data_IF_675367402457
#
_entry.id   IF_675367402457
#
_cell.length_a   1.000
_cell.length_b   1.000
_cell.length_c   1.000
_cell.angle_alpha   90.00
_cell.angle_beta   90.00
_cell.angle_gamma   90.00
#
_symmetry.space_group_name_H-M   'P 1'
#
loop_
_entity.id
_entity.type
_entity.pdbx_description
1 polymer ?
#
# COMPACT_ATOMS: atom_id res chain seq x y z
N UNK A 1 -14.74 11.60 -24.22
CA UNK A 1 -13.94 11.88 -22.78
C UNK A 1 -15.08 11.71 -21.76
N UNK A 2 -14.92 11.21 -20.79
CA UNK A 2 -15.08 10.63 -19.56
C UNK A 2 -15.71 11.75 -18.39
N UNK A 3 -16.90 11.77 -18.15
CA UNK A 3 -17.72 13.17 -17.69
C UNK A 3 -18.47 12.61 -16.29
N UNK A 4 -18.25 13.24 -14.95
CA UNK A 4 -19.23 12.95 -14.52
C UNK A 4 -19.63 14.40 -13.74
N UNK A 5 -20.85 14.70 -13.47
CA UNK A 5 -21.68 15.59 -12.54
C UNK A 5 -21.57 15.24 -11.03
N UNK A 6 -21.38 16.08 -10.07
CA UNK A 6 -20.96 16.38 -8.87
C UNK A 6 -21.95 17.04 -8.16
N UNK A 7 -22.35 16.86 -7.28
CA UNK A 7 -23.61 17.90 -6.45
C UNK A 7 -23.12 17.79 -4.71
N UNK A 8 -23.78 19.23 -4.40
CA UNK A 8 -23.68 19.49 -3.04
C UNK A 8 -25.20 19.58 -2.59
N UNK A 9 -25.16 20.18 -1.32
CA UNK A 9 -26.83 19.63 -1.15
C UNK A 9 -27.57 20.41 -1.34
N UNK A 10 -27.28 21.46 -2.05
CA UNK A 10 -27.86 22.69 -3.01
C UNK A 10 -28.34 23.01 -4.44
N UNK A 11 -27.17 21.81 -5.07
CA UNK A 11 -27.51 21.41 -6.33
C UNK A 11 -26.40 20.93 -6.95
N UNK A 12 -25.76 21.45 -8.40
CA UNK A 12 -24.82 21.26 -9.03
C UNK A 12 -23.49 21.73 -8.20
N UNK A 13 -22.42 21.26 -7.52
CA UNK A 13 -21.36 21.40 -6.79
C UNK A 13 -20.70 22.92 -7.63
N UNK A 14 -20.40 23.78 -6.57
CA UNK A 14 -19.41 25.22 -7.17
C UNK A 14 -18.11 24.83 -7.01
N UNK A 15 -17.38 23.89 -6.25
CA UNK A 15 -16.08 23.32 -6.36
C UNK A 15 -16.03 21.64 -5.98
N UNK A 16 -14.97 21.22 -6.59
CA UNK A 16 -14.54 19.72 -6.46
C UNK A 16 -13.00 19.68 -6.02
N UNK A 17 -12.93 19.09 -4.28
CA UNK A 17 -11.14 18.71 -4.46
C UNK A 17 -10.91 17.49 -5.06
N UNK A 18 -9.54 17.94 -5.96
CA UNK A 18 -9.65 16.61 -6.82
C UNK A 18 -8.49 15.86 -6.19
N UNK A 19 -8.40 15.88 -5.03
CA UNK A 19 -7.57 15.52 -3.99
C UNK A 19 -7.15 13.60 -4.24
N UNK A 20 -6.12 13.43 -4.53
CA UNK A 20 -5.42 11.56 -5.02
C UNK A 20 -6.06 11.48 -6.30
N UNK A 21 -6.96 11.87 -6.94
CA UNK A 21 -7.61 11.79 -8.63
C UNK A 21 -6.66 11.11 -9.49
N UNK A 22 -6.83 10.36 -9.74
CA UNK A 22 -6.05 9.54 -10.82
C UNK A 22 -7.24 8.45 -11.58
N UNK A 23 -6.94 8.25 -12.66
CA UNK A 23 -7.71 7.19 -13.76
C UNK A 23 -7.38 5.67 -13.35
N UNK A 24 -7.71 4.59 -13.54
CA UNK A 24 -7.56 3.03 -13.70
C UNK A 24 -7.96 2.39 -15.00
N UNK A 25 -7.38 1.67 -15.22
CA UNK A 25 -7.80 0.51 -16.35
C UNK A 25 -7.89 -0.95 -15.24
N UNK A 26 -8.33 -1.86 -16.84
CA UNK A 26 -8.30 -2.63 -16.37
C UNK A 26 -7.37 -3.63 -14.86
N UNK A 27 -8.09 -4.51 -14.19
CA UNK A 27 -6.99 -4.70 -12.83
C UNK A 27 -6.36 -3.67 -11.83
N UNK A 28 -7.14 -2.90 -11.99
CA UNK A 28 -7.02 -1.15 -11.27
C UNK A 28 -5.62 -0.97 -11.28
N UNK A 29 -5.13 -1.14 -12.66
CA UNK A 29 -3.53 -0.61 -13.23
C UNK A 29 -4.10 1.25 -13.24
N UNK A 30 -3.16 2.36 -12.69
CA UNK A 30 -3.01 3.46 -13.33
C UNK A 30 -2.92 3.72 -14.89
N UNK A 31 -3.50 4.90 -14.88
CA UNK A 31 -3.75 5.32 -16.67
C UNK A 31 -3.40 6.68 -16.18
N UNK A 32 -2.62 7.33 -17.47
CA UNK A 32 -1.95 8.53 -17.34
C UNK A 32 -3.54 9.43 -17.91
N UNK A 33 -3.83 10.25 -17.28
CA UNK A 33 -4.89 11.07 -17.69
C UNK A 33 -4.79 12.50 -16.69
N UNK A 34 -5.52 13.51 -17.15
CA UNK A 34 -6.02 14.83 -16.61
C UNK A 34 -7.32 14.82 -16.44
N UNK A 35 -7.64 15.38 -14.94
CA UNK A 35 -8.59 15.56 -14.51
C UNK A 35 -8.68 16.80 -13.95
N UNK A 36 -9.77 17.26 -14.13
CA UNK A 36 -10.72 18.89 -14.06
C UNK A 36 -11.63 19.02 -13.56
N UNK A 37 -12.23 19.62 -12.61
CA UNK A 37 -13.17 20.56 -12.42
C UNK A 37 -13.46 21.53 -12.88
N UNK A 38 -15.56 21.52 -13.59
CA UNK A 38 -15.77 23.14 -14.18
C UNK A 38 -17.23 22.87 -14.11
N UNK A 39 -17.50 23.73 -13.57
CA UNK A 39 -19.32 24.04 -13.57
C UNK A 39 -20.09 22.61 -13.16
N UNK A 40 -19.57 22.10 -12.48
CA UNK A 40 -20.28 20.87 -11.20
C UNK A 40 -20.10 19.49 -12.08
N UNK A 41 -18.92 19.97 -12.96
CA UNK A 41 -18.48 18.64 -13.83
C UNK A 41 -17.35 18.22 -13.62
N UNK A 42 -16.69 16.99 -13.24
CA UNK A 42 -15.67 16.42 -13.15
C UNK A 42 -15.37 15.77 -14.68
N UNK A 43 -14.51 16.01 -15.53
CA UNK A 43 -13.93 15.82 -16.94
C UNK A 43 -12.49 15.11 -16.54
N UNK A 44 -12.69 13.96 -16.99
CA UNK A 44 -11.11 12.51 -17.73
C UNK A 44 -10.82 12.80 -18.75
N UNK A 45 -9.92 13.22 -18.96
CA UNK A 45 -9.05 13.03 -20.32
C UNK A 45 -8.09 12.30 -20.18
N UNK A 46 -8.10 11.49 -21.28
CA UNK A 46 -6.79 10.00 -21.56
C UNK A 46 -6.27 10.05 -22.81
N UNK A 47 -5.23 9.83 -23.07
CA UNK A 47 -5.19 8.80 -24.35
C UNK A 47 -5.79 7.47 -24.76
N UNK A 48 -6.01 7.70 -25.86
CA UNK A 48 -7.19 6.52 -26.01
C UNK A 48 -9.22 6.70 -25.85
N UNK A 49 -9.67 5.16 -25.83
CA UNK A 49 -11.10 5.48 -25.76
C UNK A 49 -11.72 4.37 -25.15
N UNK A 50 -10.86 3.47 -24.21
CA UNK A 50 -10.75 2.65 -22.87
C UNK A 50 -11.66 2.91 -22.04
N UNK A 51 -12.26 2.27 -21.86
CA UNK A 51 -13.65 2.18 -20.61
C UNK A 51 -12.00 2.26 -19.01
N UNK A 52 -12.50 3.77 -18.73
CA UNK A 52 -11.56 3.78 -17.28
C UNK A 52 -12.25 4.03 -16.29
N UNK A 53 -11.84 3.67 -15.14
CA UNK A 53 -12.38 3.84 -13.50
C UNK A 53 -11.61 5.38 -13.25
N UNK A 54 -12.81 6.36 -12.53
CA UNK A 54 -12.25 7.47 -12.31
C UNK A 54 -12.06 7.25 -10.32
N UNK A 55 -10.68 7.50 -9.64
CA UNK A 55 -10.41 7.19 -8.20
C UNK A 55 -10.18 8.46 -7.68
N UNK A 56 -10.74 8.52 -6.33
CA UNK A 56 -10.63 9.95 -5.85
C UNK A 56 -10.53 9.86 -4.54
N UNK A 57 -10.40 10.99 -3.40
CA UNK A 57 -10.99 11.10 -2.32
C UNK A 57 -12.19 11.18 -2.47
N UNK A 58 -12.88 10.73 -0.97
CA UNK A 58 -14.74 11.13 -1.23
C UNK A 58 -14.99 11.31 0.11
N UNK A 59 -15.76 12.31 0.41
CA UNK A 59 -16.38 12.46 1.81
C UNK A 59 -17.41 10.86 2.04
N UNK A 60 -17.29 10.32 3.54
CA UNK A 60 -18.06 9.39 3.51
C UNK A 60 -18.53 9.54 5.09
N UNK A 61 -19.31 10.19 5.69
CA UNK A 61 -19.81 10.28 7.10
C UNK A 61 -20.21 9.02 7.48
N UNK A 62 -20.05 8.35 8.84
CA UNK A 62 -19.05 9.00 9.53
C UNK A 62 -17.36 9.05 9.67
N UNK A 63 -16.94 7.90 8.56
CA UNK A 63 -15.75 7.92 8.50
C UNK A 63 -14.55 8.32 7.88
N UNK A 64 -14.76 9.78 7.58
CA UNK A 64 -14.00 11.17 7.27
C UNK A 64 -14.34 10.72 5.24
N UNK A 65 -12.90 10.85 4.71
CA UNK A 65 -12.46 10.89 3.49
C UNK A 65 -11.57 9.49 2.99
N UNK A 66 -12.52 8.73 2.23
CA UNK A 66 -11.80 7.27 2.20
C UNK A 66 -11.42 7.50 -0.02
N UNK A 67 -10.41 6.92 0.00
CA UNK A 67 -9.87 6.71 -1.46
C UNK A 67 -11.55 5.33 -2.11
N UNK A 68 -11.96 6.24 -2.98
CA UNK A 68 -12.63 5.64 -3.73
C UNK A 68 -13.00 5.63 -5.26
N UNK A 69 -13.40 4.34 -5.94
CA UNK A 69 -13.31 4.53 -7.54
C UNK A 69 -14.70 3.90 -8.12
N UNK A 70 -14.92 4.48 -9.52
CA UNK A 70 -16.35 3.89 -10.50
C UNK A 70 -15.67 2.94 -10.77
N UNK A 71 -16.60 1.84 -11.21
CA UNK A 71 -16.76 1.30 -12.32
C UNK A 71 -15.98 1.63 -13.56
N UNK A 72 -15.31 0.73 -14.18
CA UNK A 72 -14.92 1.23 -15.38
C UNK A 72 -15.98 1.57 -16.52
N UNK A 73 -15.89 2.43 -16.72
CA UNK A 73 -16.88 3.74 -17.43
C UNK A 73 -16.54 3.74 -19.14
N UNK A 74 -17.27 3.24 -19.93
CA UNK A 74 -16.99 3.78 -21.14
C UNK A 74 -17.12 5.57 -21.32
N UNK A 75 -16.65 6.01 -22.82
CA UNK A 75 -17.35 7.79 -22.76
C UNK A 75 -18.40 7.29 -23.48
N UNK A 76 -19.11 8.35 -22.83
CA UNK A 76 -20.72 9.06 -23.17
C UNK A 76 -20.71 10.64 -23.21
N UNK A 77 -22.06 10.67 -23.93
CA UNK A 77 -22.45 12.71 -24.13
C UNK A 77 -22.99 12.65 -22.79
N UNK A 78 -23.81 12.29 -21.94
CA UNK A 78 -24.62 12.56 -21.34
C UNK A 78 -23.59 12.00 -19.66
N UNK A 79 -22.89 13.28 -18.83
CA UNK A 79 -22.38 13.28 -18.00
C UNK A 79 -22.91 11.91 -16.97
N UNK A 80 -22.29 10.95 -16.32
CA UNK A 80 -22.33 10.15 -14.77
C UNK A 80 -22.18 10.76 -13.81
N UNK A 81 -23.63 10.52 -12.33
CA UNK A 81 -23.65 11.10 -11.61
C UNK A 81 -22.46 10.14 -10.60
N UNK A 82 -21.21 11.18 -10.29
CA UNK A 82 -20.25 10.94 -9.54
C UNK A 82 -20.67 9.49 -8.63
N UNK A 83 -21.46 10.31 -7.64
CA UNK A 83 -21.58 9.09 -6.29
C UNK A 83 -22.53 7.57 -6.51
N UNK A 84 -23.47 7.99 -7.73
CA UNK A 84 -24.19 6.36 -8.02
C UNK A 84 -23.26 6.20 -8.73
N UNK A 85 -22.22 6.06 -9.57
CA UNK A 85 -21.24 5.13 -9.83
C UNK A 85 -20.18 4.52 -8.97
N UNK A 86 -20.10 5.43 -7.89
CA UNK A 86 -18.68 5.08 -6.65
C UNK A 86 -19.58 4.34 -5.83
N UNK A 87 -20.89 4.37 -5.64
CA UNK A 87 -22.38 3.57 -4.92
C UNK A 87 -22.21 1.77 -5.96
N UNK A 88 -21.95 2.61 -7.01
CA UNK A 88 -22.05 0.95 -8.11
C UNK A 88 -20.68 0.32 -8.04
N UNK A 89 -19.94 0.73 -7.79
CA UNK A 89 -18.63 -0.01 -7.57
C UNK A 89 -18.32 -0.63 -6.65
N UNK A 90 -18.86 0.12 -5.41
CA UNK A 90 -19.10 -0.59 -3.74
C UNK A 90 -19.49 -1.63 -3.82
N UNK A 91 -20.57 -1.50 -3.96
CA UNK A 91 -21.50 -2.84 -4.30
C UNK A 91 -21.40 -4.07 -5.33
N UNK A 92 -20.65 -3.38 -6.09
CA UNK A 92 -20.27 -4.70 -7.20
C UNK A 92 -18.89 -5.69 -6.09
N UNK A 93 -17.92 -4.50 -5.03
CA UNK A 93 -16.89 -5.11 -4.84
C UNK A 93 -17.81 -5.45 -3.59
N UNK A 94 -18.69 -5.37 -2.73
CA UNK A 94 -19.29 -6.49 -1.63
C UNK A 94 -19.64 -7.29 -2.57
N UNK A 95 -20.17 -7.54 -3.38
CA UNK A 95 -20.99 -8.56 -3.86
C UNK A 95 -19.17 -10.13 -4.10
N UNK A 96 -18.80 -9.30 -5.04
CA UNK A 96 -17.53 -9.87 -5.60
C UNK A 96 -16.47 -10.56 -4.05
N UNK A 97 -16.51 -9.74 -3.37
CA UNK A 97 -15.70 -10.36 -1.98
C UNK A 97 -16.59 -11.14 -0.84
N UNK A 98 -17.64 -11.18 -0.76
CA UNK A 98 -18.67 -11.91 -0.18
C UNK A 98 -18.68 -13.82 -1.08
N UNK A 99 -18.76 -13.09 -2.11
CA UNK A 99 -18.35 -14.70 -3.19
C UNK A 99 -16.73 -15.04 -2.98
N UNK A 100 -16.32 -14.39 -3.14
CA UNK A 100 -14.55 -14.83 -3.00
C UNK A 100 -14.15 -15.09 -1.61
N UNK A 101 -14.69 -14.64 -0.72
CA UNK A 101 -14.74 -15.01 0.65
C UNK A 101 -15.33 -16.33 1.32
N UNK A 102 -16.25 -17.22 0.19
CA UNK A 102 -17.31 -17.49 0.57
C UNK A 102 -18.41 -16.73 2.29
N UNK A 103 -18.51 -15.41 2.15
CA UNK A 103 -19.41 -14.82 3.25
C UNK A 103 -20.41 -14.71 2.66
N UNK A 104 -21.22 -15.01 1.73
CA UNK A 104 -22.45 -14.92 1.12
C UNK A 104 -23.28 -15.67 1.92
N UNK A 105 -23.73 -16.83 2.46
CA UNK A 105 -24.14 -17.09 3.59
C UNK A 105 -24.66 -16.46 5.18
N UNK A 106 -23.92 -15.38 5.51
CA UNK A 106 -24.20 -14.72 6.59
C UNK A 106 -25.41 -15.03 6.98
N UNK A 107 -26.10 -15.03 8.27
CA UNK A 107 -27.40 -15.39 8.71
C UNK A 107 -28.18 -13.61 8.18
N UNK A 108 -29.22 -13.27 7.87
CA UNK A 108 -30.04 -11.92 7.35
C UNK A 108 -29.59 -11.34 8.75
N UNK A 109 -29.78 -11.35 10.04
CA UNK A 109 -29.52 -10.43 11.43
C UNK A 109 -28.03 -10.18 11.00
N UNK A 110 -27.12 -10.77 10.79
CA UNK A 110 -25.33 -10.44 10.66
C UNK A 110 -25.60 -8.74 10.01
N UNK A 111 -24.80 -8.17 10.83
CA UNK A 111 -24.67 -6.43 10.83
C UNK A 111 -24.57 -6.33 9.41
N UNK A 112 -23.28 -6.62 8.69
CA UNK A 112 -23.02 -6.95 7.06
C UNK A 112 -24.46 -7.04 6.15
N UNK A 113 -24.61 -7.81 6.37
CA UNK A 113 -26.17 -7.73 5.70
C UNK A 113 -27.25 -6.97 5.74
N UNK A 114 -27.36 -6.58 6.94
CA UNK A 114 -28.21 -5.64 7.25
C UNK A 114 -27.99 -4.42 6.49
N UNK A 115 -26.97 -3.87 6.76
CA UNK A 115 -26.66 -2.65 6.00
C UNK A 115 -26.21 -2.58 4.66
N UNK A 116 -25.87 -4.61 4.05
CA UNK A 116 -25.94 -4.45 2.49
C UNK A 116 -27.55 -4.24 1.86
N UNK A 117 -28.23 -4.91 2.70
CA UNK A 117 -29.89 -4.55 2.28
C UNK A 117 -30.40 -3.42 2.08
N UNK A 118 -30.20 -2.31 3.21
CA UNK A 118 -30.36 -0.85 3.16
C UNK A 118 -29.61 -0.43 2.39
N UNK A 119 -28.12 -0.32 1.76
CA UNK A 119 -27.17 -0.45 0.38
C UNK A 119 -28.02 -0.55 -0.99
N UNK A 120 -28.56 -1.44 -0.74
CA UNK A 120 -29.08 -2.12 -2.17
C UNK A 120 -30.70 -1.50 -2.35
N UNK A 121 -31.35 -1.44 -1.00
CA UNK A 121 -32.68 -0.41 -1.17
C UNK A 121 -32.54 0.54 -1.94
N UNK A 122 -31.45 1.84 -0.87
CA UNK A 122 -30.90 2.94 -1.59
C UNK A 122 -30.41 3.08 -2.82
N UNK A 123 -29.54 2.30 -2.93
CA UNK A 123 -28.68 2.10 -4.77
C UNK A 123 -30.25 1.88 -5.82
N UNK A 124 -31.04 0.88 -5.52
CA UNK A 124 -32.14 0.54 -6.63
C UNK A 124 -33.02 2.01 -6.75
N UNK A 125 -33.18 3.10 -5.46
CA UNK A 125 -34.21 4.36 -5.96
C UNK A 125 -33.03 5.42 -6.52
N UNK A 126 -31.96 4.98 -6.10
CA UNK A 126 -30.62 5.67 -7.47
C UNK A 126 -30.29 5.81 -8.52
N UNK A 127 -30.69 4.45 -9.08
CA UNK A 127 -30.74 4.00 -10.91
C UNK A 127 -31.90 3.74 -11.53
N UNK A 128 -33.14 4.38 -10.60
CA UNK A 128 -33.99 4.66 -11.18
C UNK A 128 -35.13 5.84 -11.16
N UNK A 129 -34.73 6.47 -10.54
CA UNK A 129 -35.00 8.20 -10.20
C UNK A 129 -34.68 8.57 -11.59
N UNK A 130 -35.30 9.44 -12.41
CA UNK A 130 -35.00 10.40 -13.41
C UNK A 130 -34.51 11.73 -12.98
N UNK A 131 -34.44 12.27 -11.74
CA UNK A 131 -33.95 13.48 -11.18
C UNK A 131 -32.58 12.98 -11.14
N UNK A 132 -31.55 13.88 -11.41
CA UNK A 132 -30.11 13.76 -11.07
C UNK A 132 -29.64 13.80 -9.04
N UNK A 133 -30.24 14.78 -8.97
CA UNK A 133 -29.74 14.97 -7.39
C UNK A 133 -30.86 14.07 -6.63
N UNK A 134 -31.99 13.98 -6.76
CA UNK A 134 -32.36 12.44 -6.08
C UNK A 134 -31.27 11.64 -6.26
N UNK A 135 -31.17 11.29 -7.69
CA UNK A 135 -30.17 9.87 -7.50
C UNK A 135 -28.90 10.28 -6.85
N UNK A 136 -27.59 11.84 -6.97
CA UNK A 136 -26.99 11.93 -5.99
C UNK A 136 -27.43 11.53 -4.63
N UNK A 137 -28.56 11.88 -3.95
CA UNK A 137 -28.72 12.05 -2.43
C UNK A 137 -29.03 10.42 -2.48
N UNK A 138 -29.78 9.34 -2.99
CA UNK A 138 -30.00 8.23 -3.12
C UNK A 138 -28.62 7.24 -2.69
N UNK A 139 -27.95 7.68 -3.94
CA UNK A 139 -26.58 7.24 -4.23
C UNK A 139 -25.72 7.25 -2.82
N UNK A 140 -25.77 8.58 -2.04
CA UNK A 140 -24.89 8.86 -0.82
C UNK A 140 -25.50 8.19 0.18
N UNK A 141 -26.81 7.93 0.52
CA UNK A 141 -27.08 6.65 1.28
C UNK A 141 -26.66 5.43 1.28
N UNK A 142 -26.50 4.77 -0.36
CA UNK A 142 -26.08 3.53 -0.30
C UNK A 142 -24.73 3.51 -0.26
N UNK A 143 -23.63 4.09 -0.87
CA UNK A 143 -22.57 4.05 -0.73
C UNK A 143 -22.11 4.11 1.28
N UNK A 144 -23.07 5.32 1.85
CA UNK A 144 -22.49 4.74 3.11
C UNK A 144 -22.72 3.54 3.73
N UNK A 145 -23.92 3.05 3.54
CA UNK A 145 -24.02 1.98 3.80
C UNK A 145 -23.70 0.59 3.24
N UNK A 146 -23.35 0.89 2.02
CA UNK A 146 -22.40 -0.15 1.62
C UNK A 146 -20.44 -0.15 1.52
N UNK A 147 -20.51 1.15 2.75
CA UNK A 147 -18.93 0.95 2.71
C UNK A 147 -19.37 0.39 4.45
N UNK A 148 -19.95 0.54 5.23
CA UNK A 148 -20.11 -0.16 6.36
C UNK A 148 -20.76 -1.76 6.27
N UNK A 149 -21.17 -1.86 5.22
CA UNK A 149 -21.47 -3.14 4.99
C UNK A 149 -20.44 -4.56 4.81
N UNK A 150 -19.48 -3.20 3.94
CA UNK A 150 -18.34 -3.77 3.89
C UNK A 150 -17.25 -4.01 4.67
N UNK A 151 -16.84 -3.06 6.05
CA UNK A 151 -16.41 -2.75 6.80
C UNK A 151 -16.95 -4.16 7.80
N UNK A 152 -17.77 -3.98 8.31
CA UNK A 152 -18.02 -5.40 8.85
C UNK A 152 -18.31 -6.98 8.28
N UNK A 153 -18.06 -7.36 6.60
CA UNK A 153 -17.32 -8.37 5.92
C UNK A 153 -16.48 -8.85 6.36
N UNK A 154 -15.37 -7.67 5.99
CA UNK A 154 -13.60 -7.49 6.73
C UNK A 154 -13.55 -8.24 7.72
N UNK A 155 -14.55 -7.28 8.48
CA UNK A 155 -14.22 -7.73 10.12
C UNK A 155 -14.54 -9.19 10.08
N UNK A 156 -15.67 -9.75 9.99
CA UNK A 156 -16.17 -11.08 10.34
C UNK A 156 -15.66 -12.11 9.88
N UNK A 157 -14.53 -12.14 8.65
CA UNK A 157 -14.10 -12.89 7.98
C UNK A 157 -12.81 -12.70 8.77
N UNK A 158 -12.27 -11.85 8.76
CA UNK A 158 -11.20 -11.77 9.34
C UNK A 158 -11.16 -12.77 10.89
N UNK A 159 -11.77 -12.53 11.31
CA UNK A 159 -12.75 -13.10 13.08
C UNK A 159 -11.93 -14.30 12.55
N UNK A 160 -13.43 -15.25 11.90
CA UNK A 160 -13.41 -16.62 11.49
C UNK A 160 -11.82 -17.08 10.70
N UNK A 161 -10.82 -16.66 10.14
CA UNK A 161 -9.76 -16.38 9.95
C UNK A 161 -8.16 -16.30 10.90
N UNK A 162 -8.64 -15.80 12.05
CA UNK A 162 -7.81 -15.84 13.16
C UNK A 162 -8.40 -16.84 14.44
N UNK A 163 -9.67 -17.33 14.66
CA UNK A 163 -9.91 -18.62 14.77
C UNK A 163 -9.34 -19.68 14.29
N UNK A 164 -10.06 -20.01 13.20
CA UNK A 164 -9.10 -21.01 12.39
C UNK A 164 -7.43 -21.18 12.89
N UNK A 165 -6.97 -20.14 12.74
CA UNK A 165 -5.18 -20.29 12.41
C UNK A 165 -5.03 -20.55 13.52
N UNK A 166 -5.31 -20.03 14.69
CA UNK A 166 -5.04 -19.97 16.71
C UNK A 166 -5.95 -20.97 17.09
N UNK A 167 -7.12 -22.10 16.51
CA UNK A 167 -7.43 -22.61 16.98
C UNK A 167 -6.51 -23.96 17.83
N UNK A 168 -5.19 -24.23 17.27
CA UNK A 168 -4.84 -25.45 17.96
C UNK A 168 -3.28 -24.64 18.61
N UNK A 169 -2.52 -23.39 18.16
CA UNK A 169 -1.73 -22.97 18.12
C UNK A 169 -1.94 -22.08 18.54
N UNK A 170 -1.45 -20.97 19.74
CA UNK A 170 -0.97 -19.61 19.98
C UNK A 170 -0.39 -18.75 18.59
N UNK A 171 -0.39 -17.43 18.61
CA UNK A 171 0.42 -16.65 17.42
C UNK A 171 1.95 -16.66 18.36
N UNK A 172 2.72 -16.52 17.20
CA UNK A 172 4.21 -16.52 17.20
C UNK A 172 4.70 -14.94 18.28
N UNK A 173 5.08 -14.90 19.55
CA UNK A 173 5.53 -13.76 20.13
C UNK A 173 6.10 -12.81 19.09
N UNK A 174 6.86 -13.22 17.90
CA UNK A 174 6.82 -12.31 16.60
C UNK A 174 6.33 -12.37 15.86
N UNK A 175 5.39 -12.60 16.31
CA UNK A 175 3.75 -11.90 15.24
C UNK A 175 4.02 -10.69 14.90
N UNK A 176 4.46 -10.14 16.35
CA UNK A 176 3.72 -8.58 16.02
C UNK A 176 5.55 -8.03 16.57
N UNK A 177 5.95 -7.03 15.39
CA UNK A 177 6.99 -6.32 15.88
C UNK A 177 6.50 -4.75 16.11
N UNK A 178 7.49 -3.84 16.11
CA UNK A 178 7.63 -3.04 15.94
C UNK A 178 9.12 -2.04 15.37
N UNK A 179 8.65 -0.58 14.56
CA UNK A 179 9.70 -0.09 14.22
C UNK A 179 10.77 0.90 14.95
N UNK A 180 12.03 0.82 15.37
CA UNK A 180 13.13 1.25 16.22
C UNK A 180 13.97 2.19 15.25
N UNK A 181 13.52 3.54 15.54
CA UNK A 181 14.43 4.34 14.58
C UNK A 181 15.62 4.27 15.57
N UNK A 182 16.82 4.15 14.41
CA UNK A 182 18.16 4.07 15.76
C UNK A 182 18.65 5.61 15.94
N UNK A 183 17.94 6.87 15.52
CA UNK A 183 18.51 7.77 16.24
C UNK A 183 17.36 8.36 17.46
N UNK A 184 16.15 7.23 17.64
CA UNK A 184 15.92 7.70 19.06
C UNK A 184 16.36 6.49 20.08
N UNK A 185 16.63 7.19 20.94
CA UNK A 185 16.91 6.56 22.61
C UNK A 185 16.42 7.07 23.35
N UNK A 186 16.32 6.08 24.75
CA UNK A 186 16.17 6.44 25.84
C UNK A 186 15.41 5.26 27.05
N UNK A 187 15.29 5.19 28.14
CA UNK A 187 15.40 4.39 29.47
C UNK A 187 13.78 4.02 28.79
N UNK A 188 12.80 5.10 28.41
CA UNK A 188 11.68 4.96 28.85
C UNK A 188 11.08 4.32 27.29
N UNK A 189 11.51 4.77 26.47
CA UNK A 189 11.22 3.96 24.67
C UNK A 189 11.87 2.51 25.32
N UNK A 190 13.53 2.28 25.80
CA UNK A 190 14.00 0.94 26.25
C UNK A 190 13.12 0.19 26.53
N UNK A 191 12.76 0.50 27.72
CA UNK A 191 11.42 0.00 28.61
C UNK A 191 10.19 -0.59 28.20
N UNK A 192 9.60 0.28 27.25
CA UNK A 192 8.47 0.01 26.22
C UNK A 192 8.72 -1.40 25.34
N UNK A 193 9.49 -0.77 25.08
CA UNK A 193 10.16 -2.06 23.70
C UNK A 193 10.60 -3.48 24.39
N UNK A 194 11.28 -3.03 25.42
CA UNK A 194 11.34 -4.81 26.28
C UNK A 194 10.76 -5.37 26.92
N UNK A 195 9.04 -4.59 27.57
CA UNK A 195 8.45 -5.37 28.36
C UNK A 195 7.02 -5.54 27.36
N UNK A 196 7.07 -4.69 25.92
CA UNK A 196 5.37 -5.23 25.01
C UNK A 196 6.30 -5.57 23.59
N UNK A 197 7.23 -5.75 23.53
CA UNK A 197 7.44 -5.97 21.68
C UNK A 197 8.34 -7.00 21.56
N UNK A 198 8.56 -8.27 21.02
CA UNK A 198 9.05 -9.56 21.01
C UNK A 198 9.89 -9.01 19.52
N UNK A 199 9.58 -8.51 18.59
CA UNK A 199 10.57 -8.67 17.48
C UNK A 199 10.83 -6.98 16.93
N UNK A 200 12.05 -7.00 17.13
CA UNK A 200 12.73 -4.98 16.44
C UNK A 200 12.61 -5.54 14.75
N UNK A 201 12.00 -4.46 14.40
CA UNK A 201 12.37 -4.24 13.00
C UNK A 201 13.31 -2.96 13.07
N UNK A 202 14.79 -2.93 12.73
CA UNK A 202 15.78 -1.79 12.81
C UNK A 202 15.85 -0.65 10.78
N UNK A 203 15.33 -0.35 10.65
CA UNK A 203 15.03 0.88 9.56
C UNK A 203 16.46 1.04 9.29
N UNK A 204 17.23 1.01 8.00
CA UNK A 204 18.16 1.48 7.68
C UNK A 204 18.00 2.86 6.75
N UNK A 205 18.57 3.67 6.82
CA UNK A 205 18.82 4.45 5.49
C UNK A 205 20.23 4.69 5.58
N UNK A 206 20.20 4.60 4.26
CA UNK A 206 21.96 4.68 3.64
C UNK A 206 22.68 6.09 4.15
N UNK A 207 21.63 7.37 3.72
CA UNK A 207 22.13 8.36 4.44
C UNK A 207 22.46 8.74 5.58
N UNK A 208 21.89 7.87 6.51
CA UNK A 208 21.89 8.26 8.29
C UNK A 208 22.98 7.41 8.61
N UNK A 209 23.63 6.26 7.85
CA UNK A 209 24.49 5.36 8.23
C UNK A 209 26.01 5.77 7.53
N UNK A 210 26.15 6.13 6.02
CA UNK A 210 26.60 6.69 5.41
C UNK A 210 26.73 8.20 4.85
N UNK A 211 27.28 9.49 6.14
CA UNK A 211 26.86 10.84 5.81
C UNK A 211 27.43 11.55 4.55
N UNK A 212 29.04 11.16 4.85
CA UNK A 212 29.77 11.60 3.99
C UNK A 212 30.52 10.14 3.21
N UNK A 213 30.49 10.19 1.74
CA UNK A 213 31.62 8.95 1.09
C UNK A 213 32.51 8.54 2.06
N UNK A 214 32.20 7.15 1.94
CA UNK A 214 33.19 6.28 2.86
C UNK A 214 33.20 6.30 3.97
N UNK A 215 32.16 7.59 5.11
CA UNK A 215 32.31 7.45 6.37
C UNK A 215 31.07 7.46 7.32
N UNK A 216 31.43 6.03 7.96
CA UNK A 216 29.86 5.65 8.84
C UNK A 216 29.80 6.42 9.99
N UNK A 217 28.41 6.40 10.12
CA UNK A 217 28.19 6.70 12.03
C UNK A 217 27.40 5.30 12.39
N UNK A 218 28.09 4.08 12.61
CA UNK A 218 27.42 2.82 13.13
C UNK A 218 26.74 3.22 14.51
N UNK A 219 27.20 4.21 15.45
CA UNK A 219 26.97 4.37 16.79
C UNK A 219 25.30 3.99 17.03
N UNK A 220 24.16 4.73 16.42
CA UNK A 220 22.99 4.55 16.38
C UNK A 220 22.45 2.82 16.01
N UNK A 221 22.90 2.64 15.13
CA UNK A 221 22.12 1.41 15.05
C UNK A 221 23.43 -0.12 15.94
N UNK A 222 24.22 0.17 16.27
CA UNK A 222 24.85 -0.86 16.62
C UNK A 222 24.28 -0.47 18.59
N UNK A 223 23.87 0.53 18.84
CA UNK A 223 23.78 0.37 19.63
C UNK A 223 21.95 -0.51 20.48
N UNK A 224 21.16 -0.09 19.30
CA UNK A 224 19.78 -1.21 19.08
C UNK A 224 20.29 -2.52 18.80
N UNK A 225 21.28 -2.97 17.67
CA UNK A 225 21.46 -4.07 18.01
C UNK A 225 21.87 -5.28 18.53
N UNK A 226 22.92 -4.44 19.89
CA UNK A 226 23.44 -4.89 20.91
C UNK A 226 22.44 -5.45 21.67
N UNK A 227 21.89 -4.15 22.13
CA UNK A 227 20.67 -4.00 22.85
C UNK A 227 19.76 -5.22 23.14
N UNK A 228 19.28 -5.13 21.30
CA UNK A 228 17.78 -6.07 20.77
C UNK A 228 19.09 -7.72 21.04
N UNK A 229 20.60 -7.81 20.78
CA UNK A 229 20.93 -9.29 21.16
C UNK A 229 20.57 -9.81 22.45
N UNK A 230 21.00 -8.79 23.45
CA UNK A 230 21.21 -8.97 25.07
C UNK A 230 20.08 -9.39 25.93
N UNK A 231 18.66 -8.21 25.00
CA UNK A 231 17.51 -8.81 25.28
C UNK A 231 16.88 -10.43 24.92
N UNK A 232 17.35 -10.99 23.76
CA UNK A 232 17.12 -11.99 23.14
C UNK A 232 15.73 -11.99 21.84
N UNK A 233 15.95 -10.68 21.58
CA UNK A 233 14.61 -10.32 20.75
C UNK A 233 15.35 -10.42 19.13
N UNK A 234 14.60 -11.50 18.44
CA UNK A 234 14.79 -11.64 16.86
C UNK A 234 14.93 -9.94 16.48
N UNK A 235 15.62 -9.66 15.59
CA UNK A 235 16.30 -8.44 14.85
C UNK A 235 15.59 -8.96 12.88
N UNK A 236 14.77 -8.15 12.51
CA UNK A 236 14.66 -7.95 11.01
C UNK A 236 15.18 -6.55 10.72
N UNK A 237 16.12 -6.36 9.80
CA UNK A 237 17.22 -5.44 9.47
C UNK A 237 16.91 -4.96 7.99
N UNK A 238 16.61 -3.67 7.49
CA UNK A 238 17.29 -2.87 6.24
C UNK A 238 16.02 -1.90 5.94
N UNK A 239 15.66 -1.51 4.54
CA UNK A 239 16.11 -1.93 3.41
C UNK A 239 17.47 -1.73 3.32
N UNK A 240 17.89 -2.53 2.45
CA UNK A 240 19.57 -2.71 2.37
C UNK A 240 19.65 -1.55 0.66
N UNK A 241 18.33 -1.74 -0.05
CA UNK A 241 18.06 -1.23 -1.28
C UNK A 241 16.89 -0.71 -0.53
N UNK A 242 17.19 1.12 -0.35
CA UNK A 242 16.40 1.93 -0.96
C UNK A 242 16.84 3.56 -1.32
N UNK A 243 16.47 3.37 -2.76
CA UNK A 243 16.81 5.02 -3.61
C UNK A 243 16.18 5.85 -3.37
N UNK A 244 14.92 6.44 -2.18
CA UNK A 244 14.02 7.66 -2.23
C UNK A 244 14.58 8.33 -1.57
N UNK A 245 13.99 9.55 -1.70
CA UNK A 245 15.27 11.10 -0.97
C UNK A 245 15.07 11.09 0.18
N UNK A 246 14.40 10.28 0.96
CA UNK A 246 14.29 9.83 2.59
C UNK A 246 15.63 9.05 2.73
N UNK A 247 15.62 8.10 2.15
CA UNK A 247 17.17 7.05 2.41
C UNK A 247 18.32 7.39 2.04
N UNK A 248 18.50 8.02 0.56
CA UNK A 248 19.66 7.96 0.18
C UNK A 248 20.58 9.32 0.43
N UNK A 249 21.72 9.00 0.68
CA UNK A 249 22.52 10.26 1.10
C UNK A 249 23.21 11.43 -0.45
N UNK A 250 23.28 12.37 -0.01
CA UNK A 250 23.18 13.45 -0.95
C UNK A 250 24.83 13.26 -1.93
N UNK A 251 25.51 13.05 -1.32
CA UNK A 251 26.65 12.36 -2.17
C UNK A 251 26.42 11.38 -3.19
N UNK A 252 25.55 10.51 -3.25
CA UNK A 252 25.23 9.91 -4.42
C UNK A 252 24.28 10.68 -5.49
N UNK A 253 23.75 11.74 -5.63
CA UNK A 253 23.11 12.43 -6.73
C UNK A 253 24.23 12.94 -8.08
N UNK A 254 25.68 12.78 -7.57
CA UNK A 254 26.53 12.91 -8.63
C UNK A 254 26.51 12.25 -9.92
N UNK A 255 25.89 10.84 -9.23
CA UNK A 255 26.01 9.97 -9.80
C UNK A 255 24.79 8.81 -10.55
N UNK A 256 23.81 10.13 -10.08
CA UNK A 256 22.26 9.60 -10.28
C UNK A 256 21.70 9.18 -11.81
N UNK A 257 22.68 9.31 -13.11
CA UNK A 257 22.87 8.82 -14.38
C UNK A 257 23.62 7.62 -14.66
N UNK A 258 24.36 7.90 -13.88
CA UNK A 258 25.34 6.04 -13.94
C UNK A 258 25.08 4.91 -13.05
N UNK A 259 24.45 4.16 -13.83
CA UNK A 259 23.96 3.13 -12.59
C UNK A 259 24.95 2.00 -12.15
N UNK A 260 25.69 1.66 -13.49
CA UNK A 260 27.27 0.88 -12.92
C UNK A 260 27.77 1.10 -11.61
N UNK A 261 28.18 2.70 -11.48
CA UNK A 261 28.95 3.55 -10.61
C UNK A 261 28.12 3.55 -9.00
N UNK A 262 26.38 3.94 -9.55
CA UNK A 262 25.41 3.64 -8.55
C UNK A 262 25.21 2.33 -7.85
N UNK A 263 25.33 1.01 -8.93
CA UNK A 263 25.23 -0.19 -8.41
C UNK A 263 26.40 -0.56 -7.15
N UNK A 264 27.31 -0.49 -7.81
CA UNK A 264 28.97 -0.70 -7.36
C UNK A 264 29.24 0.08 -5.40
N UNK A 265 28.96 1.28 -5.84
CA UNK A 265 28.25 2.04 -4.17
C UNK A 265 27.59 1.13 -3.76
N UNK A 266 26.16 1.29 -4.17
CA UNK A 266 25.47 0.24 -3.25
C UNK A 266 25.99 -1.06 -2.77
N UNK A 267 26.40 -1.45 -3.95
CA UNK A 267 27.20 -2.84 -3.14
C UNK A 267 28.03 -3.23 -1.65
N UNK A 268 29.12 -1.95 -2.28
CA UNK A 268 29.64 -1.44 -1.02
C UNK A 268 29.56 -1.34 -0.03
N UNK A 269 28.17 -0.20 0.32
CA UNK A 269 27.29 -0.04 1.00
C UNK A 269 26.76 -1.38 2.21
N UNK A 270 26.25 -2.12 1.06
CA UNK A 270 24.99 -3.30 1.63
C UNK A 270 26.01 -4.16 2.00
N UNK A 271 27.61 -4.43 1.29
CA UNK A 271 28.32 -5.79 1.69
C UNK A 271 28.81 -5.36 3.74
N UNK A 272 29.34 -4.19 3.80
CA UNK A 272 29.62 -3.30 4.71
C UNK A 272 28.84 -3.48 5.78
N UNK A 273 27.34 -3.27 5.85
CA UNK A 273 26.30 -3.27 6.78
C UNK A 273 25.74 -4.77 6.84
N UNK A 274 26.17 -5.80 5.66
CA UNK A 274 25.76 -7.29 5.68
C UNK A 274 26.87 -7.86 7.04
N UNK A 275 28.32 -7.75 6.81
CA UNK A 275 29.04 -8.03 7.01
C UNK A 275 28.99 -7.97 8.82
N UNK A 276 29.41 -6.48 9.06
CA UNK A 276 28.69 -5.94 10.49
C UNK A 276 27.42 -6.44 10.86
N UNK A 277 26.26 -6.91 10.71
CA UNK A 277 25.16 -7.48 11.26
C UNK A 277 24.77 -8.58 11.33
N UNK A 278 25.14 -9.38 10.27
CA UNK A 278 24.97 -10.81 10.12
C UNK A 278 24.78 -11.96 11.00
N UNK A 279 25.59 -11.92 12.01
CA UNK A 279 25.50 -12.73 13.30
C UNK A 279 24.42 -12.48 14.17
N UNK A 280 24.04 -11.20 14.21
CA UNK A 280 22.41 -11.10 15.02
C UNK A 280 20.98 -10.86 14.15
N UNK A 281 21.42 -10.21 13.04
CA UNK A 281 19.89 -9.94 11.81
C UNK A 281 19.10 -11.50 11.51
N UNK A 282 18.37 -11.85 11.90
CA UNK A 282 17.12 -12.97 11.47
C UNK A 282 16.43 -13.14 10.33
N UNK A 283 16.38 -11.67 9.56
CA UNK A 283 16.18 -11.63 8.41
C UNK A 283 16.01 -10.15 7.82
N UNK A 284 16.75 -10.35 6.79
CA UNK A 284 17.14 -8.97 5.91
C UNK A 284 16.03 -8.51 4.73
N UNK A 285 15.49 -7.22 5.19
CA UNK A 285 14.80 -6.77 3.97
C UNK A 285 15.90 -5.90 2.98
N UNK A 286 15.43 -6.75 1.48
CA UNK A 286 16.88 -6.68 0.51
C UNK A 286 16.60 -4.61 -0.05
N UNK A 287 15.17 -5.07 -0.22
CA UNK A 287 15.01 -3.98 -1.04
C UNK A 287 13.39 -3.37 -0.37
N UNK A 288 13.37 -1.91 -0.75
CA UNK A 288 12.08 -1.21 -0.19
C UNK A 288 11.43 -0.44 -1.24
N UNK A 289 10.35 -0.27 -2.04
CA UNK A 289 10.22 0.77 -2.89
C UNK A 289 10.68 0.73 -4.08
N UNK A 290 11.32 -0.09 -4.38
CA UNK A 290 12.28 -0.07 -5.91
C UNK A 290 10.90 0.20 -7.12
N UNK A 291 10.28 -0.46 -6.94
CA UNK A 291 8.57 -0.30 -7.91
C UNK A 291 8.23 1.23 -8.06
N UNK A 292 7.96 1.86 -7.19
CA UNK A 292 8.14 3.35 -7.27
C UNK A 292 8.72 4.35 -7.98
N UNK A 293 10.02 3.94 -8.34
CA UNK A 293 11.27 4.39 -8.86
C UNK A 293 11.07 5.97 -8.66
N UNK A 294 10.58 6.30 -6.96
CA UNK A 294 10.62 7.90 -6.82
C UNK A 294 12.04 8.97 -7.42
N UNK A 295 12.61 8.74 -6.98
CA UNK A 295 14.53 9.04 -7.26
C UNK A 295 15.17 8.69 -8.05
N UNK A 296 16.13 8.00 -8.09
CA UNK A 296 17.07 7.73 -9.27
C UNK A 296 15.77 6.79 -10.49
N UNK A 297 16.14 7.33 -11.58
CA UNK A 297 14.96 6.53 -12.80
C UNK A 297 15.67 5.18 -13.26
N UNK A 298 15.17 4.30 -12.52
CA UNK A 298 15.81 2.75 -13.04
C UNK A 298 15.10 2.13 -14.01
N UNK A 299 15.62 2.00 -14.95
CA UNK A 299 14.97 1.05 -15.49
C UNK A 299 14.74 -0.30 -15.16
N UNK A 300 13.58 -0.88 -15.30
CA UNK A 300 12.90 -2.66 -14.48
C UNK A 300 14.01 -3.42 -14.64
N UNK A 301 14.57 -3.71 -15.24
CA UNK A 301 15.89 -4.52 -15.63
C UNK A 301 17.22 -4.26 -14.29
N UNK A 302 17.03 -2.65 -14.72
CA UNK A 302 18.05 -2.38 -13.21
C UNK A 302 17.55 -2.73 -11.38
N UNK A 303 16.29 -2.09 -11.23
CA UNK A 303 15.38 -2.42 -10.09
C UNK A 303 15.64 -4.24 -10.02
N UNK A 304 15.64 -4.89 -10.64
CA UNK A 304 15.72 -6.67 -10.69
C UNK A 304 16.72 -6.86 -10.19
N UNK A 305 18.13 -6.36 -11.19
CA UNK A 305 19.41 -6.72 -10.95
C UNK A 305 19.90 -6.17 -9.19
N UNK A 306 19.45 -4.86 -9.14
CA UNK A 306 19.63 -4.40 -7.61
C UNK A 306 19.41 -5.06 -6.61
N UNK A 307 17.71 -5.49 -6.71
CA UNK A 307 17.03 -6.51 -5.73
C UNK A 307 17.86 -8.09 -5.96
N UNK A 308 18.64 -8.54 -6.86
CA UNK A 308 19.36 -9.81 -6.91
C UNK A 308 20.66 -9.53 -6.01
N UNK A 309 21.42 -8.68 -6.54
CA UNK A 309 22.30 -8.72 -6.30
C UNK A 309 22.29 -8.59 -4.47
N UNK A 310 21.68 -7.64 -4.00
CA UNK A 310 21.60 -7.30 -2.24
C UNK A 310 20.72 -9.27 -1.64
N UNK A 311 19.41 -9.82 -2.35
CA UNK A 311 19.26 -11.12 -1.67
C UNK A 311 20.51 -12.04 -2.22
N UNK A 312 21.25 -12.02 -2.97
CA UNK A 312 22.55 -12.49 -3.42
C UNK A 312 23.71 -12.84 -2.39
N UNK A 313 24.29 -11.02 -2.00
CA UNK A 313 24.77 -10.76 -0.68
C UNK A 313 24.49 -11.29 0.56
N UNK A 314 23.52 -11.24 0.92
CA UNK A 314 22.59 -11.55 1.95
C UNK A 314 22.91 -13.16 1.95
N UNK A 315 22.64 -13.93 1.25
CA UNK A 315 22.77 -15.22 1.13
C UNK A 315 24.12 -16.74 0.94
N UNK A 316 24.91 -14.92 0.71
CA UNK A 316 26.15 -15.53 0.29
C UNK A 316 27.14 -14.98 1.60
N UNK A 317 26.76 -14.02 2.49
CA UNK A 317 27.58 -13.96 3.65
C UNK A 317 26.98 -14.82 4.65
N UNK A 318 26.22 -15.45 4.74
CA UNK A 318 25.46 -16.39 6.46
C UNK A 318 24.71 -17.52 5.23
N UNK A 319 24.73 -18.69 5.23
CA UNK A 319 23.87 -19.66 5.32
C UNK A 319 22.39 -20.26 5.88
N UNK A 320 21.34 -20.00 5.29
CA UNK A 320 20.04 -19.54 5.86
C UNK A 320 19.62 -18.72 6.73
N UNK A 321 20.41 -17.10 5.57
CA UNK A 321 19.86 -16.12 5.78
C UNK A 321 18.71 -15.97 5.30
N UNK A 322 17.37 -15.53 5.52
CA UNK A 322 16.14 -14.84 5.16
C UNK A 322 16.31 -13.91 5.01
N UNK A 323 15.64 -13.49 3.68
CA UNK A 323 15.42 -12.42 2.97
C UNK A 323 13.77 -11.88 2.54
N UNK A 324 13.55 -10.71 2.64
CA UNK A 324 12.56 -10.08 2.68
C UNK A 324 12.36 -8.94 1.18
N UNK A 325 11.15 -8.62 0.39
CA UNK A 325 10.87 -7.62 -0.30
C UNK A 325 9.93 -6.94 -0.16
N UNK A 326 10.35 -5.83 0.13
CA UNK A 326 9.50 -4.69 0.84
C UNK A 326 8.50 -3.79 -0.97
N UNK A 327 7.55 -3.62 -1.07
CA UNK A 327 6.74 -2.73 -1.52
C UNK A 327 6.04 -1.48 -0.82
N UNK A 328 5.86 -0.38 -1.63
CA UNK A 328 5.19 0.65 -0.92
C UNK A 328 4.48 0.99 -2.24
N UNK A 329 3.36 1.47 -1.40
CA UNK A 329 2.12 2.25 -2.67
C UNK A 329 1.30 1.03 -2.79
N UNK A 330 1.01 0.17 -2.27
CA UNK A 330 0.57 -1.19 -2.92
C UNK A 330 -0.82 -1.33 -3.60
N UNK A 331 -1.86 -0.01 -3.59
CA UNK A 331 -2.46 0.42 -4.40
C UNK A 331 -1.87 0.96 -6.07
N UNK A 332 -0.93 1.30 -6.03
CA UNK A 332 -0.18 1.87 -7.47
C UNK A 332 -0.58 2.51 -8.16
N UNK A 333 -1.16 3.83 -7.37
CA UNK A 333 -1.31 5.33 -7.72
C UNK A 333 -0.23 5.83 -8.34
N UNK A 334 0.82 5.40 -7.84
CA UNK A 334 1.85 6.65 -8.59
C UNK A 334 1.99 6.42 -9.94
N UNK A 335 1.85 5.31 -10.18
CA UNK A 335 1.77 4.63 -11.89
C UNK A 335 0.77 5.80 -12.64
N UNK A 336 0.07 6.17 -12.15
CA UNK A 336 -0.83 7.40 -12.83
C UNK A 336 0.02 8.53 -13.23
N UNK A 337 0.94 8.82 -12.60
CA UNK A 337 2.09 10.03 -12.76
C UNK A 337 2.95 9.69 -12.93
N UNK A 338 3.52 8.58 -12.88
CA UNK A 338 4.85 8.08 -13.31
C UNK A 338 5.38 7.58 -14.22
N UNK A 339 6.23 7.65 -15.17
CA UNK A 339 6.24 7.20 -16.92
C UNK A 339 7.16 5.38 -16.48
N UNK A 340 8.04 5.80 -16.02
CA UNK A 340 9.42 4.52 -15.58
C UNK A 340 8.88 4.14 -14.28
N UNK A 341 8.05 4.07 -13.59
CA UNK A 341 7.52 3.25 -12.50
C UNK A 341 6.14 1.71 -12.70
N UNK A 342 6.72 0.85 -11.97
CA UNK A 342 6.12 -0.63 -11.81
C UNK A 342 4.90 -0.35 -10.98
N UNK A 343 3.90 -1.26 -11.35
CA UNK A 343 2.64 -1.28 -10.45
C UNK A 343 3.29 -2.56 -10.03
N UNK A 344 2.91 -2.23 -8.33
CA UNK A 344 3.63 -3.53 -7.26
C UNK A 344 3.35 -4.70 -7.57
N UNK A 345 2.18 -5.17 -8.16
CA UNK A 345 2.41 -7.20 -8.32
C UNK A 345 3.33 -7.08 -9.61
N UNK A 346 3.01 -6.15 -10.93
CA UNK A 346 4.04 -6.14 -11.80
C UNK A 346 5.47 -6.29 -11.48
N UNK A 347 6.40 -5.45 -10.78
CA UNK A 347 7.30 -5.64 -10.10
C UNK A 347 7.71 -7.06 -9.42
N UNK A 348 6.92 -7.25 -8.15
CA UNK A 348 6.93 -8.73 -8.09
C UNK A 348 7.32 -9.92 -8.72
N UNK A 349 6.03 -9.71 -9.72
CA UNK A 349 5.79 -10.93 -10.45
C UNK A 349 7.25 -10.71 -11.24
N UNK A 350 7.96 -9.82 -12.42
CA UNK A 350 8.95 -9.96 -12.54
C UNK A 350 10.15 -10.45 -12.13
N UNK A 351 10.54 -10.21 -10.56
CA UNK A 351 11.39 -10.42 -9.73
C UNK A 351 11.09 -12.01 -9.52
N UNK A 352 10.21 -12.33 -9.35
CA UNK A 352 10.11 -14.03 -9.50
C UNK A 352 10.48 -14.74 -10.61
N UNK A 353 10.06 -14.02 -11.68
CA UNK A 353 10.02 -14.36 -12.90
C UNK A 353 11.58 -14.65 -13.62
N UNK A 354 12.47 -13.24 -13.64
CA UNK A 354 13.79 -13.39 -13.61
C UNK A 354 14.67 -14.37 -12.24
N UNK A 355 13.86 -15.51 -11.10
CA UNK A 355 14.38 -15.67 -10.55
C UNK A 355 15.23 -15.73 -9.11
N UNK A 356 14.93 -14.37 -9.01
CA UNK A 356 15.01 -14.01 -7.81
C UNK A 356 14.33 -14.59 -6.45
N UNK A 357 15.28 -15.17 -5.79
CA UNK A 357 14.84 -16.13 -4.71
C UNK A 357 14.45 -14.70 -3.49
N UNK A 358 13.06 -15.25 -2.52
CA UNK A 358 12.98 -14.16 -1.06
C UNK A 358 11.89 -14.90 -0.58
N UNK A 359 12.28 -14.87 0.76
CA UNK A 359 11.45 -16.15 2.07
C UNK A 359 10.42 -15.44 2.20
N UNK A 360 10.14 -14.06 1.75
CA UNK A 360 8.53 -13.13 2.14
C UNK A 360 8.51 -11.94 1.87
N UNK A 361 7.23 -11.71 1.35
CA UNK A 361 7.03 -9.89 0.47
C UNK A 361 6.41 -9.24 1.74
N UNK A 362 6.70 -7.90 2.09
CA UNK A 362 6.96 -6.94 3.19
C UNK A 362 5.63 -6.46 2.23
N UNK A 363 4.64 -5.65 2.93
CA UNK A 363 3.61 -4.42 2.02
C UNK A 363 3.49 -3.67 3.28
N UNK A 364 3.75 -2.57 2.94
CA UNK A 364 3.37 -1.69 3.68
C UNK A 364 2.62 -0.93 3.53
N UNK A 365 1.77 -0.52 4.50
CA UNK A 365 0.35 -0.23 4.85
C UNK A 365 0.26 1.17 5.90
N UNK A 366 0.91 2.40 5.48
CA UNK A 366 0.85 3.80 5.86
C UNK A 366 -0.52 4.65 5.01
N UNK A 367 -1.44 4.61 5.99
CA UNK A 367 -2.74 5.14 5.44
C UNK A 367 -2.87 6.46 6.72
N UNK A 368 -4.11 7.53 5.81
CA UNK A 368 -4.39 8.44 6.72
C UNK A 368 -3.27 9.58 6.42
N UNK A 369 -2.35 10.37 5.33
CA UNK A 369 -1.67 11.42 5.23
C UNK A 369 -2.05 11.56 3.80
N UNK A 370 -1.30 12.77 3.55
CA UNK A 370 -1.46 13.27 2.53
C UNK A 370 -0.40 13.31 1.38
N UNK A 371 0.61 12.02 1.75
CA UNK A 371 1.80 11.57 0.98
C UNK A 371 0.92 10.61 -0.24
N UNK A 372 1.89 10.19 -1.11
CA UNK A 372 1.33 9.40 -2.47
C UNK A 372 1.35 7.88 -1.69
N UNK A 373 -0.05 7.23 -2.37
CA UNK A 373 0.17 5.83 -2.00
C UNK A 373 -0.14 5.64 -0.05
N UNK A 374 -0.86 7.35 0.59
CA UNK A 374 -1.16 7.03 1.70
C UNK A 374 -2.82 7.28 2.29
N UNK A 375 -3.51 7.46 1.10
CA UNK A 375 -4.67 8.26 1.14
C UNK A 375 -5.40 7.35 1.71
N UNK A 376 -6.17 7.33 2.87
CA UNK A 376 -6.97 6.71 3.86
C UNK A 376 -8.14 5.73 3.01
N UNK A 377 -8.45 4.48 3.78
CA UNK A 377 -9.69 3.73 2.36
C UNK A 377 -9.73 2.42 3.87
N UNK A 378 -10.70 1.87 4.04
CA UNK A 378 -11.38 1.05 4.52
C UNK A 378 -10.64 -0.50 4.89
N UNK A 379 -11.42 -1.62 5.49
CA UNK A 379 -11.10 -2.70 5.52
C UNK A 379 -11.18 -3.71 4.73
N UNK A 380 -11.93 -3.26 4.00
CA UNK A 380 -12.61 -4.22 2.77
C UNK A 380 -11.32 -4.29 1.84
N UNK A 381 -10.80 -2.62 1.25
CA UNK A 381 -9.80 -2.17 0.22
C UNK A 381 -8.15 -2.84 0.75
N UNK A 382 -7.98 -2.74 2.11
CA UNK A 382 -7.23 -3.28 2.43
C UNK A 382 -6.74 -4.93 2.22
N UNK A 383 -8.29 -5.57 3.10
CA UNK A 383 -8.16 -6.91 2.87
C UNK A 383 -7.96 -7.01 1.12
N UNK A 384 -8.78 -6.81 0.63
CA UNK A 384 -8.46 -7.15 -0.93
C UNK A 384 -6.98 -7.09 -1.57
N UNK A 385 -6.66 -5.69 -1.47
CA UNK A 385 -5.12 -5.80 -1.51
C UNK A 385 -4.15 -7.05 -0.74
N UNK A 386 -4.42 -6.90 0.21
CA UNK A 386 -3.37 -8.28 0.61
C UNK A 386 -3.80 -9.41 -0.01
N UNK A 387 -4.71 -10.21 -0.49
CA UNK A 387 -5.76 -10.91 -0.80
C UNK A 387 -4.60 -11.15 -2.54
N UNK A 388 -4.46 -9.74 -3.38
CA UNK A 388 -3.92 -9.72 -4.08
C UNK A 388 -2.59 -10.58 -4.29
N UNK A 389 -1.45 -10.10 -2.88
CA UNK A 389 -0.06 -10.03 -2.63
C UNK A 389 0.02 -11.72 -2.58
N UNK A 390 -1.45 -12.47 -1.43
CA UNK A 390 -0.91 -13.71 -1.32
C UNK A 390 -0.94 -14.56 -2.04
N UNK A 391 -1.37 -14.61 -3.63
CA UNK A 391 -1.79 -14.97 -4.45
C UNK A 391 -0.40 -15.78 -5.07
N UNK A 392 0.70 -15.03 -4.83
CA UNK A 392 2.05 -14.84 -4.89
C UNK A 392 2.82 -15.93 -4.49
N UNK A 393 1.70 -17.07 -3.69
CA UNK A 393 2.57 -18.47 -3.05
C UNK A 393 3.96 -17.55 -1.96
N UNK A 394 4.33 -16.33 -1.53
CA UNK A 394 5.09 -16.08 -0.70
C UNK A 394 4.68 -15.86 0.18
N UNK A 395 5.07 -16.15 1.72
CA UNK A 395 4.63 -15.18 2.90
C UNK A 395 4.51 -13.78 2.69
N UNK A 396 3.04 -13.01 2.83
CA UNK A 396 3.09 -11.84 2.95
C UNK A 396 3.18 -11.16 4.34
N UNK A 397 3.66 -9.85 4.61
CA UNK A 397 4.05 -9.77 6.20
C UNK A 397 3.47 -8.18 5.96
N UNK A 398 2.82 -7.69 6.70
CA UNK A 398 2.65 -5.84 7.03
C UNK A 398 3.55 -5.55 7.41
N UNK A 399 4.66 -4.93 6.75
CA UNK A 399 6.16 -4.56 6.78
C UNK A 399 5.82 -3.72 7.75
N UNK A 400 5.38 -2.94 7.56
CA UNK A 400 4.70 -1.19 8.04
C UNK A 400 3.86 -0.91 8.10
N UNK A 401 2.78 -0.67 9.36
CA UNK A 401 1.62 -0.26 9.55
C UNK A 401 1.51 1.33 10.44
N UNK A 402 0.68 2.03 9.57
CA UNK A 402 0.18 3.34 9.95
C UNK A 402 -0.78 4.10 9.64
N UNK A 403 -1.62 4.69 10.56
CA UNK A 403 -2.56 5.22 10.55
C UNK A 403 -2.71 6.06 11.73
N UNK A 404 -2.32 7.44 11.17
CA UNK A 404 -2.24 9.07 12.14
C UNK A 404 -3.94 9.11 11.90
N UNK A 405 -4.18 9.39 13.42
CA UNK A 405 -5.17 10.59 13.79
C UNK A 405 -5.36 11.45 13.73
#
# INVERSE_FOLDING_TARGET
MLRFSVYDDDGPASAWPLRGAHLLGPEDVGVRGRIRFENGVLTCERRGRDAVALCLLHETPPLGQLMLQTCLLPDREKPYVLTVELARHRIKQFIAKSEEWQMFDLSPGHPAMRHWEEARAHFTVAVTTPDPIAADRAAREALNQAITASERLAMAHAEILLHRRFASRAASSATLGVHVWPHRDGSALRELVKSNVDLVVMPLRWRDLEVEEGRFDWAPVDRWVQWAKEQGKPVVMGPLVDLSKRALPDWMYVWQHDYDTCRDLAYDYMSRVVERYRGVVGMWNVASALNTNENFELTSTQMVDLTRTASLLVRQSRRGARTMIEVRQPFGEHVAGKRDSLPPLSFIDRVVQEGVKFDALGVQLEIGTSGDGRASRDLMQLSSILDRFALLQVPVLVSALGAPS
#
